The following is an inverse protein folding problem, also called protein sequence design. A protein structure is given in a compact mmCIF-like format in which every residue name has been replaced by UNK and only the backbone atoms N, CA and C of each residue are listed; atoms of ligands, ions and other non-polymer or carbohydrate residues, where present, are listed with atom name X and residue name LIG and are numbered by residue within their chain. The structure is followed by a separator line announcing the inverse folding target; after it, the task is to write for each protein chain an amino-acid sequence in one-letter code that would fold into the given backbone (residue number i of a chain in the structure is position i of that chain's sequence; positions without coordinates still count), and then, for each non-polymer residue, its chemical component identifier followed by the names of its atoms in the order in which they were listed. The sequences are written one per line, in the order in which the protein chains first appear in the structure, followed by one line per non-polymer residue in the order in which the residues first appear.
data_IF_659482900978
#
_entry.id   IF_659482900978
#
_cell.length_a   1.000
_cell.length_b   1.000
_cell.length_c   1.000
_cell.angle_alpha   90.00
_cell.angle_beta   90.00
_cell.angle_gamma   90.00
#
_symmetry.space_group_name_H-M   'P 1'
#
loop_
_entity.id
_entity.type
_entity.pdbx_description
1 polymer ?
#
# COMPACT_ATOMS: atom_id res chain seq x y z
N UNK A 1 -2.91 7.16 -8.08
CA UNK A 1 -3.58 7.69 -7.07
C UNK A 1 -5.14 7.14 -6.90
N UNK A 2 -5.90 7.12 -8.06
CA UNK A 2 -6.97 5.97 -8.25
C UNK A 2 -7.56 5.23 -7.54
N UNK A 3 -6.02 4.37 -7.73
CA UNK A 3 -6.63 2.90 -7.02
C UNK A 3 -6.68 2.79 -5.17
N UNK A 4 -6.04 3.42 -4.66
CA UNK A 4 -6.14 4.16 -3.65
C UNK A 4 -7.29 4.60 -3.17
N UNK A 5 -8.01 5.57 -3.91
CA UNK A 5 -9.00 6.22 -3.67
C UNK A 5 -10.56 5.24 -3.81
N UNK A 6 -10.40 4.42 -5.08
CA UNK A 6 -11.48 3.14 -5.13
C UNK A 6 -11.15 1.91 -3.58
N UNK A 7 -9.84 1.65 -3.42
CA UNK A 7 -9.97 1.14 -1.85
C UNK A 7 -10.50 1.80 -0.79
N UNK A 8 -10.38 3.26 -0.51
CA UNK A 8 -10.78 4.08 0.73
C UNK A 8 -12.14 3.61 0.97
N UNK A 9 -12.95 4.13 -0.47
CA UNK A 9 -14.13 4.23 -0.56
C UNK A 9 -15.18 2.38 -0.47
N UNK A 10 -14.00 1.82 -0.74
CA UNK A 10 -15.04 0.03 -0.41
C UNK A 10 -15.17 -0.08 -1.80
N UNK A 11 -14.80 0.56 -3.12
CA UNK A 11 -15.05 -0.39 -4.35
C UNK A 11 -14.26 -0.99 -4.71
N UNK A 12 -13.14 -1.26 -3.94
CA UNK A 12 -11.98 -2.40 -4.43
C UNK A 12 -11.52 -3.12 -2.73
N UNK A 13 -11.21 -4.38 -3.15
CA UNK A 13 -10.97 -4.96 -1.66
C UNK A 13 -9.09 -4.40 -1.09
N UNK A 14 -8.57 -5.24 -0.50
CA UNK A 14 -7.37 -4.94 -0.17
C UNK A 14 -6.27 -5.70 -0.61
N UNK A 15 -7.20 -7.09 -1.18
CA UNK A 15 -5.91 -7.72 -2.47
C UNK A 15 -5.74 -6.76 -3.69
N UNK A 16 -6.91 -6.37 -4.31
CA UNK A 16 -6.99 -5.54 -5.21
C UNK A 16 -6.20 -4.12 -4.92
N UNK A 17 -6.34 -3.73 -3.80
CA UNK A 17 -4.75 -2.37 -3.72
C UNK A 17 -4.10 -3.00 -3.69
N UNK A 18 -3.50 -4.05 -2.92
CA UNK A 18 -2.10 -4.77 -2.93
C UNK A 18 -1.60 -4.95 -4.13
N UNK A 19 -2.61 -5.42 -4.69
CA UNK A 19 -1.80 -5.78 -6.41
C UNK A 19 -1.91 -4.51 -7.00
N UNK A 20 -2.53 -3.60 -6.99
CA UNK A 20 -2.53 -2.30 -7.57
C UNK A 20 -1.03 -1.67 -7.30
N UNK A 21 -0.84 -1.69 -5.81
CA UNK A 21 0.88 -1.39 -5.21
C UNK A 21 1.77 -1.67 -5.41
N UNK A 22 2.01 -3.12 -5.56
CA UNK A 22 2.70 -3.96 -6.12
C UNK A 22 3.36 -3.75 -7.10
N UNK A 23 2.28 -3.72 -8.57
CA UNK A 23 2.39 -3.63 -10.04
C UNK A 23 3.34 -1.73 -10.07
N UNK A 24 2.01 -0.48 -9.31
CA UNK A 24 3.72 0.66 -9.35
C UNK A 24 4.83 0.43 -8.65
N UNK A 25 5.24 -0.47 -7.70
CA UNK A 25 6.23 -0.88 -7.26
C UNK A 25 7.35 -1.17 -8.24
N UNK A 26 6.72 -2.51 -9.19
CA UNK A 26 7.43 -3.11 -10.08
C UNK A 26 7.63 -2.10 -11.24
N UNK A 27 6.99 -1.24 -11.85
CA UNK A 27 7.00 -0.52 -12.78
C UNK A 27 7.91 0.75 -12.75
N UNK A 28 8.04 0.55 -11.24
CA UNK A 28 8.96 1.84 -10.84
C UNK A 28 8.25 3.44 -10.66
N UNK A 29 7.06 3.21 -10.74
CA UNK A 29 6.20 4.66 -10.23
C UNK A 29 6.47 4.60 -9.06
N UNK A 30 6.07 4.01 -7.91
CA UNK A 30 6.16 3.83 -6.85
C UNK A 30 7.43 3.60 -6.04
N UNK A 31 8.13 4.46 -5.59
CA UNK A 31 10.01 4.37 -5.03
C UNK A 31 9.41 3.77 -3.33
N UNK A 32 9.68 2.58 -3.20
CA UNK A 32 9.46 2.44 -1.81
C UNK A 32 11.31 2.22 -1.61
N UNK A 33 11.43 2.92 -0.34
CA UNK A 33 13.20 3.04 0.04
C UNK A 33 13.34 1.33 0.59
N UNK A 34 14.71 0.89 0.15
CA UNK A 34 15.02 -0.41 0.89
C UNK A 34 14.42 -0.97 2.31
N UNK A 35 13.28 -1.87 1.79
CA UNK A 35 12.34 -2.42 2.90
C UNK A 35 12.62 -4.03 3.45
N UNK A 36 13.10 -4.09 4.62
CA UNK A 36 13.05 -5.54 4.65
C UNK A 36 12.04 -6.13 4.38
N UNK A 37 11.14 -6.72 3.92
CA UNK A 37 10.35 -7.90 3.94
C UNK A 37 10.05 -8.86 5.16
N UNK A 38 9.06 -8.34 5.97
CA UNK A 38 8.49 -9.29 7.08
C UNK A 38 8.34 -11.11 7.17
N UNK A 39 8.59 -11.50 7.96
CA UNK A 39 8.27 -13.33 8.07
C UNK A 39 6.80 -13.13 7.88
N UNK A 40 5.66 -12.42 8.09
CA UNK A 40 4.24 -12.97 8.38
C UNK A 40 4.05 -13.30 6.59
N UNK A 41 2.86 -14.16 7.00
CA UNK A 41 2.21 -14.94 6.38
C UNK A 41 1.57 -14.41 5.32
N UNK A 42 1.13 -12.95 4.93
CA UNK A 42 0.84 -12.39 4.01
C UNK A 42 -0.87 -12.41 4.56
N UNK A 43 -1.59 -13.02 5.32
CA UNK A 43 -2.94 -13.15 5.92
C UNK A 43 -3.15 -12.13 6.33
N UNK A 44 -2.71 -11.39 7.52
CA UNK A 44 -2.82 -10.07 8.24
C UNK A 44 -4.16 -9.23 7.56
N UNK A 45 -4.79 -8.71 7.60
CA UNK A 45 -6.01 -7.63 6.85
C UNK A 45 -5.18 -6.28 7.02
N UNK A 46 -5.29 -5.54 5.91
CA UNK A 46 -4.39 -4.20 6.01
C UNK A 46 -5.41 -3.26 7.19
N UNK A 47 -4.23 -2.70 7.82
CA UNK A 47 -5.27 -2.20 9.30
C UNK A 47 -5.91 -0.37 8.60
N UNK A 48 -6.84 -0.50 8.97
CA UNK A 48 -8.02 0.83 8.66
C UNK A 48 -7.35 2.23 8.30
N UNK A 49 -5.99 2.30 9.15
CA UNK A 49 -5.21 3.26 9.22
C UNK A 49 -4.38 3.70 7.75
N UNK A 50 -4.26 2.90 7.03
CA UNK A 50 -3.67 2.47 5.51
C UNK A 50 -4.31 3.44 5.02
N UNK A 51 -5.64 2.46 5.11
CA UNK A 51 -6.92 2.99 4.26
C UNK A 51 -7.24 4.33 4.35
N UNK A 52 -7.33 4.80 5.42
CA UNK A 52 -7.41 6.34 5.56
C UNK A 52 -6.27 7.02 4.83
N UNK A 53 -4.89 6.68 5.34
CA UNK A 53 -3.87 7.17 4.31
C UNK A 53 -4.10 7.01 2.87
N UNK A 54 -4.78 5.95 2.45
CA UNK A 54 -4.73 5.75 0.96
C UNK A 54 -5.97 6.71 0.31
N UNK A 55 -7.19 7.19 1.09
CA UNK A 55 -7.46 7.97 1.08
C UNK A 55 -7.26 9.56 1.31
N UNK A 56 -6.41 10.03 1.58
CA UNK A 56 -5.80 10.97 1.89
C UNK A 56 -4.88 11.36 0.76
N UNK A 57 -3.88 10.01 0.67
CA UNK A 57 -3.06 10.15 -0.63
C UNK A 57 -4.29 10.59 -1.78
N UNK A 58 -5.15 10.14 -2.30
CA UNK A 58 -6.02 9.94 -3.66
C UNK A 58 -6.40 11.51 -3.53
N UNK A 59 -6.93 11.88 -2.29
CA UNK A 59 -7.53 13.44 -2.35
C UNK A 59 -6.45 14.26 -2.20
N UNK A 60 -5.31 13.99 -2.26
CA UNK A 60 -3.53 14.62 -2.11
C UNK A 60 -3.58 15.65 -0.88
N UNK A 61 -4.31 14.81 0.03
CA UNK A 61 -4.21 15.77 1.20
C UNK A 61 -2.56 15.43 2.35
N UNK A 62 -2.45 14.43 1.76
CA UNK A 62 -0.85 13.52 1.97
C UNK A 62 0.37 13.08 0.82
N UNK A 63 1.06 13.78 1.14
CA UNK A 63 2.04 13.63 -0.05
C UNK A 63 2.51 11.81 -0.46
N UNK A 64 3.53 11.72 -1.20
CA UNK A 64 3.55 10.22 -1.89
C UNK A 64 4.35 9.79 -0.81
N UNK A 65 5.42 10.64 0.16
CA UNK A 65 6.22 9.84 1.15
C UNK A 65 5.78 9.56 2.35
N UNK A 66 4.74 10.13 2.83
CA UNK A 66 3.91 9.61 3.53
C UNK A 66 2.98 8.59 3.45
N UNK A 67 2.42 8.75 2.31
CA UNK A 67 1.51 7.40 1.98
C UNK A 67 2.63 6.25 1.86
N UNK A 68 4.14 6.36 1.11
CA UNK A 68 5.08 5.23 1.21
C UNK A 68 5.51 4.58 2.35
N UNK A 69 5.56 5.40 3.51
CA UNK A 69 5.71 4.88 4.63
C UNK A 69 4.77 4.38 5.32
N UNK A 70 3.30 4.25 5.05
CA UNK A 70 2.42 3.40 5.37
C UNK A 70 2.21 1.49 4.18
N UNK A 71 2.87 1.90 2.73
CA UNK A 71 3.28 1.12 2.23
C UNK A 71 4.86 0.08 3.15
N UNK A 72 5.57 0.88 3.22
CA UNK A 72 6.96 0.09 3.99
C UNK A 72 6.57 -0.32 5.50
N UNK A 73 5.46 -0.05 6.19
CA UNK A 73 5.25 -0.79 7.31
C UNK A 73 4.32 -2.46 6.97
N UNK A 74 3.87 -1.79 6.23
CA UNK A 74 3.19 -3.38 5.12
C UNK A 74 3.96 -4.44 4.98
N UNK A 75 4.76 -3.68 4.12
CA UNK A 75 6.13 -4.83 4.12
C UNK A 75 6.43 -5.50 5.12
N UNK A 76 7.20 -4.60 5.90
CA UNK A 76 7.93 -5.11 6.91
C UNK A 76 7.55 -6.05 7.65
N UNK A 77 6.00 -5.49 8.31
CA UNK A 77 4.82 -6.95 8.84
C UNK A 77 4.77 -7.76 8.02
N UNK A 78 5.31 -8.06 6.67
CA UNK A 78 4.90 -8.96 6.19
C UNK A 78 3.28 -9.42 5.71
N UNK A 79 2.75 -8.56 5.97
CA UNK A 79 1.28 -8.20 5.26
C UNK A 79 0.68 -7.90 3.99
N UNK A 80 2.26 -7.01 3.23
CA UNK A 80 2.46 -7.16 1.70
C UNK A 80 3.63 -8.06 1.70
N UNK A 81 3.23 -8.73 0.94
CA UNK A 81 4.95 -9.59 -0.09
C UNK A 81 5.21 -8.90 -1.33
N UNK A 82 6.23 -8.14 -1.80
CA UNK A 82 6.69 -7.91 -2.84
C UNK A 82 7.17 -9.10 -3.60
N UNK A 83 6.61 -9.50 -4.80
CA UNK A 83 7.39 -10.57 -5.40
C UNK A 83 8.02 -9.76 -6.30
N UNK A 84 9.32 -10.24 -7.14
CA UNK A 84 10.76 -9.50 -7.73
C UNK A 84 10.02 -10.82 -8.85
#
# INVERSE_FOLDING_TARGET
KNNAGWWADGSIDDNSFAQGIQYLIREGIMKIPSTTQGTGTGANQIPSWIKNNAGWWADGSIDDNSFVQGIQYLIKEGIMKIQK
#
